data_IF_197640153605
#
_entry.id   IF_197640153605
#
_cell.length_a   1.000
_cell.length_b   1.000
_cell.length_c   1.000
_cell.angle_alpha   90.00
_cell.angle_beta   90.00
_cell.angle_gamma   90.00
#
_symmetry.space_group_name_H-M   'P 1'
#
loop_
_entity.id
_entity.type
_entity.pdbx_description
1 polymer ?
#
# COMPACT_ATOMS: atom_id res chain seq x y z
N UNK A 1 -7.80 13.87 -22.94
CA UNK A 1 -9.32 13.61 -23.05
C UNK A 1 -9.29 12.42 -22.32
N UNK A 2 -10.73 12.51 -21.70
CA UNK A 2 -10.74 11.87 -20.88
C UNK A 2 -11.78 10.72 -21.63
N UNK A 3 -11.21 9.35 -21.72
CA UNK A 3 -12.16 8.59 -22.35
C UNK A 3 -13.20 8.19 -22.04
N UNK A 4 -14.27 8.19 -22.50
CA UNK A 4 -15.61 8.13 -22.41
C UNK A 4 -15.98 6.34 -21.82
N UNK A 5 -16.32 6.71 -20.51
CA UNK A 5 -17.09 5.68 -19.78
C UNK A 5 -17.44 4.21 -21.13
N UNK A 6 -16.99 3.02 -21.40
CA UNK A 6 -17.67 2.42 -22.13
C UNK A 6 -17.97 1.09 -21.31
N UNK A 7 -19.54 1.32 -21.44
CA UNK A 7 -20.46 0.00 -20.78
C UNK A 7 -19.87 -1.18 -21.00
N UNK A 8 -19.45 -1.39 -22.24
CA UNK A 8 -19.59 -2.92 -22.66
C UNK A 8 -18.22 -3.40 -22.12
N UNK A 9 -17.60 -2.54 -21.38
CA UNK A 9 -15.72 -3.03 -20.94
C UNK A 9 -15.83 -3.25 -19.33
N UNK A 10 -17.55 -3.16 -18.65
CA UNK A 10 -17.83 -3.10 -17.45
C UNK A 10 -17.10 -4.81 -16.88
N UNK A 11 -17.53 -5.64 -17.51
CA UNK A 11 -16.93 -7.29 -17.24
C UNK A 11 -15.25 -6.96 -17.43
N UNK A 12 -14.66 -6.69 -18.04
CA UNK A 12 -13.10 -6.25 -17.91
C UNK A 12 -12.78 -5.53 -16.85
N UNK A 13 -13.41 -4.46 -16.95
CA UNK A 13 -13.25 -3.74 -15.39
C UNK A 13 -13.45 -4.55 -13.87
N UNK A 14 -14.57 -5.09 -14.25
CA UNK A 14 -14.53 -6.06 -12.87
C UNK A 14 -13.80 -7.25 -12.63
N UNK A 15 -12.96 -8.17 -13.96
CA UNK A 15 -12.18 -8.91 -13.59
C UNK A 15 -10.70 -8.50 -13.31
N UNK A 16 -10.72 -7.42 -14.10
CA UNK A 16 -9.16 -6.29 -13.40
C UNK A 16 -9.26 -6.12 -12.25
N UNK A 17 -10.54 -5.43 -11.55
CA UNK A 17 -10.88 -5.27 -9.74
C UNK A 17 -10.29 -6.40 -9.02
N UNK A 18 -11.09 -7.85 -9.62
CA UNK A 18 -11.07 -8.96 -8.89
C UNK A 18 -9.70 -9.41 -8.94
N UNK A 19 -8.93 -9.29 -9.99
CA UNK A 19 -7.53 -10.15 -10.14
C UNK A 19 -6.89 -9.49 -9.29
N UNK A 20 -6.94 -8.09 -9.13
CA UNK A 20 -5.81 -7.03 -8.39
C UNK A 20 -6.54 -7.59 -6.97
N UNK A 21 -7.99 -7.47 -6.12
CA UNK A 21 -8.50 -8.15 -5.41
C UNK A 21 -7.26 -8.92 -4.73
N UNK A 22 -7.84 -9.98 -5.36
CA UNK A 22 -6.82 -11.28 -4.84
C UNK A 22 -5.28 -11.51 -4.96
N UNK A 23 -4.79 -10.50 -5.83
CA UNK A 23 -3.09 -10.26 -5.55
C UNK A 23 -2.77 -9.60 -4.67
N UNK A 24 -3.81 -8.56 -4.41
CA UNK A 24 -3.58 -7.83 -2.88
C UNK A 24 -4.18 -8.23 -1.34
N UNK A 25 -4.77 -9.66 -1.96
CA UNK A 25 -5.37 -10.18 -0.73
C UNK A 25 -3.86 -10.79 -0.31
N UNK A 26 -3.24 -11.10 -0.69
CA UNK A 26 -2.29 -12.25 -0.09
C UNK A 26 -1.53 -11.59 1.24
N UNK A 27 -1.43 -12.04 2.12
CA UNK A 27 -1.01 -11.65 3.39
C UNK A 27 0.55 -12.05 4.24
N UNK A 28 1.22 -11.40 3.06
CA UNK A 28 2.93 -12.01 3.30
C UNK A 28 3.57 -11.86 4.73
N UNK A 29 3.11 -10.40 5.66
CA UNK A 29 3.15 -10.67 6.56
C UNK A 29 3.23 -11.70 7.96
N UNK A 30 2.15 -12.48 7.75
CA UNK A 30 1.71 -13.44 7.96
C UNK A 30 2.00 -14.69 7.63
N UNK A 31 2.32 -14.68 6.51
CA UNK A 31 2.91 -16.04 5.17
C UNK A 31 4.95 -15.81 6.07
N UNK A 32 5.30 -14.98 5.75
CA UNK A 32 6.40 -14.83 5.87
C UNK A 32 7.40 -15.28 7.72
N UNK A 33 5.93 -14.83 8.24
CA UNK A 33 6.44 -14.82 9.63
C UNK A 33 6.21 -16.14 9.93
N UNK A 34 5.25 -16.59 9.86
CA UNK A 34 4.68 -18.14 10.43
C UNK A 34 5.57 -19.13 9.45
N UNK A 35 6.17 -19.17 8.37
CA UNK A 35 6.89 -19.61 7.65
C UNK A 35 8.66 -19.69 8.55
N UNK A 36 8.94 -17.99 9.04
CA UNK A 36 10.13 -18.58 9.77
C UNK A 36 10.34 -18.53 11.44
N UNK A 37 8.63 -19.75 11.66
CA UNK A 37 8.19 -20.15 12.79
C UNK A 37 8.14 -19.03 14.55
N UNK A 38 8.17 -17.95 13.95
CA UNK A 38 7.89 -16.84 15.05
C UNK A 38 6.43 -17.04 15.34
N UNK A 39 6.09 -16.03 16.33
CA UNK A 39 4.90 -16.13 16.81
C UNK A 39 3.53 -15.49 15.86
N UNK A 40 2.55 -15.30 16.31
CA UNK A 40 1.52 -14.48 15.53
C UNK A 40 1.81 -13.07 15.30
N UNK A 41 2.10 -12.61 14.70
CA UNK A 41 2.23 -10.99 14.62
C UNK A 41 1.41 -10.08 14.91
N UNK A 42 -0.01 -10.97 14.91
CA UNK A 42 -1.30 -10.33 15.23
C UNK A 42 -1.46 -10.08 17.11
N UNK A 43 -0.61 -10.68 17.29
CA UNK A 43 -1.05 -10.61 19.27
C UNK A 43 0.27 -10.00 19.59
N UNK A 44 1.19 -9.08 18.76
CA UNK A 44 2.14 -8.52 19.21
C UNK A 44 1.79 -6.85 18.59
N UNK A 45 2.12 -6.07 19.69
CA UNK A 45 2.40 -4.57 19.42
C UNK A 45 1.09 -4.31 19.07
N UNK A 46 0.92 -3.39 17.64
CA UNK A 46 -0.52 -3.29 16.92
C UNK A 46 -1.13 -4.48 16.96
N UNK A 47 -0.86 -5.33 16.47
CA UNK A 47 -1.81 -6.46 16.33
C UNK A 47 -1.84 -6.66 14.90
N UNK A 48 -1.56 -5.26 14.23
CA UNK A 48 -1.33 -5.45 12.27
C UNK A 48 -0.29 -6.38 11.62
N UNK A 49 -0.85 -6.89 10.47
CA UNK A 49 0.09 -7.66 9.91
C UNK A 49 1.05 -6.62 8.67
N UNK A 50 1.43 -5.83 8.64
CA UNK A 50 2.48 -5.24 7.64
C UNK A 50 3.91 -4.96 8.48
N UNK A 51 5.13 -4.30 7.71
CA UNK A 51 6.08 -4.66 8.07
C UNK A 51 6.19 -3.59 9.62
N UNK A 52 5.93 -2.83 9.61
CA UNK A 52 6.54 -1.93 11.16
C UNK A 52 5.55 -3.02 12.34
N UNK A 53 4.70 -3.99 11.95
CA UNK A 53 5.00 -4.60 13.16
C UNK A 53 5.60 -5.90 13.27
N UNK A 54 6.09 -6.49 12.31
CA UNK A 54 7.40 -7.37 11.80
C UNK A 54 8.12 -6.81 12.48
N UNK A 55 8.98 -5.47 12.66
CA UNK A 55 9.88 -4.77 12.84
C UNK A 55 10.04 -5.16 14.43
N UNK A 56 8.52 -5.11 15.42
CA UNK A 56 8.70 -5.01 16.91
C UNK A 56 9.17 -6.21 17.30
N UNK A 57 9.02 -7.60 16.40
CA UNK A 57 9.52 -8.93 16.56
C UNK A 57 11.36 -8.86 16.67
N UNK A 58 11.90 -7.90 16.46
CA UNK A 58 13.49 -7.70 16.43
C UNK A 58 13.68 -8.24 14.66
N UNK A 59 12.82 -8.91 14.20
CA UNK A 59 13.56 -9.15 13.38
C UNK A 59 13.79 -8.69 12.29
N UNK A 60 14.53 -7.57 11.56
CA UNK A 60 14.67 -6.80 10.19
C UNK A 60 14.46 -7.63 9.39
N UNK A 61 15.01 -8.55 9.16
CA UNK A 61 14.67 -9.53 7.86
C UNK A 61 13.91 -9.28 7.47
N UNK A 62 13.01 -10.35 8.30
CA UNK A 62 11.56 -10.22 8.11
C UNK A 62 10.44 -9.05 7.52
N UNK A 63 10.61 -8.17 8.13
CA UNK A 63 10.40 -6.79 8.34
C UNK A 63 10.43 -6.67 6.80
N UNK A 64 11.38 -6.80 6.28
CA UNK A 64 11.98 -6.03 5.12
C UNK A 64 11.00 -6.83 3.63
N UNK A 65 11.47 -8.32 3.78
CA UNK A 65 10.99 -9.12 3.27
C UNK A 65 9.06 -9.08 3.03
N UNK A 66 8.69 -8.40 4.43
CA UNK A 66 7.53 -8.12 4.60
C UNK A 66 6.86 -6.92 3.19
N UNK A 67 7.87 -5.91 3.79
CA UNK A 67 7.75 -4.62 3.10
C UNK A 67 7.60 -5.10 1.73
N UNK A 68 8.87 -5.85 1.14
CA UNK A 68 8.76 -5.95 -0.47
C UNK A 68 7.93 -6.72 -0.84
N UNK A 69 7.15 -8.04 -0.28
CA UNK A 69 6.59 -8.74 -0.86
C UNK A 69 4.70 -7.95 -0.68
N UNK A 70 4.63 -7.28 0.47
CA UNK A 70 3.70 -6.16 0.11
C UNK A 70 3.65 -5.02 -0.87
N UNK A 71 4.63 -4.30 -1.18
CA UNK A 71 4.77 -3.43 -2.31
C UNK A 71 4.16 -4.87 -3.72
N UNK A 72 5.30 -5.82 -4.09
CA UNK A 72 5.87 -6.75 -4.67
C UNK A 72 4.18 -6.92 -5.36
N UNK A 73 3.23 -7.31 -4.66
CA UNK A 73 1.90 -7.79 -4.98
C UNK A 73 1.27 -6.87 -5.68
N UNK A 74 1.45 -5.18 -5.13
CA UNK A 74 0.87 -4.35 -5.46
C UNK A 74 1.26 -4.03 -7.47
N UNK A 75 2.62 -3.98 -7.61
CA UNK A 75 3.09 -3.76 -8.67
C UNK A 75 2.98 -4.81 -9.49
N UNK A 76 2.96 -6.19 -8.77
CA UNK A 76 2.48 -7.27 -9.98
C UNK A 76 0.99 -6.98 -10.13
N UNK A 77 0.15 -7.02 -9.29
CA UNK A 77 -1.50 -6.51 -9.93
C UNK A 77 -1.57 -5.74 -11.76
N UNK A 78 -0.63 -4.80 -11.51
CA UNK A 78 -0.60 -3.68 -12.34
C UNK A 78 0.54 -3.96 -13.52
N UNK A 79 1.41 -4.59 -13.48
CA UNK A 79 2.48 -4.81 -14.30
C UNK A 79 1.71 -6.17 -15.02
N UNK A 80 1.06 -7.21 -14.64
CA UNK A 80 0.13 -8.41 -15.05
C UNK A 80 -0.28 -8.18 -15.94
N UNK A 81 -1.31 -6.91 -16.11
CA UNK A 81 -1.88 -6.17 -16.93
C UNK A 81 -1.51 -5.84 -18.05
N UNK A 82 -0.59 -4.76 -17.81
CA UNK A 82 0.48 -4.73 -19.58
C UNK A 82 0.98 -5.56 -19.49
N UNK A 83 1.47 -6.87 -19.11
CA UNK A 83 2.37 -7.41 -20.08
C UNK A 83 1.35 -8.78 -20.37
N UNK A 84 0.36 -8.85 -20.22
CA UNK A 84 -0.65 -9.96 -20.90
C UNK A 84 -1.66 -8.83 -22.14
N UNK A 85 -1.45 -7.56 -21.87
CA UNK A 85 -2.11 -7.09 -23.00
C UNK A 85 -0.93 -6.17 -24.12
N UNK A 86 -0.22 -6.10 -23.83
CA UNK A 86 1.34 -6.40 -24.43
C UNK A 86 1.24 -4.27 -25.04
N UNK A 87 2.46 -3.85 -25.78
CA UNK A 87 2.36 -3.08 -25.98
C UNK A 87 1.45 -2.46 -27.13
N UNK A 88 0.38 -3.13 -27.70
CA UNK A 88 -0.05 -2.71 -29.01
C UNK A 88 -1.33 -1.80 -28.20
N UNK A 89 -2.04 -2.94 -26.88
CA UNK A 89 -3.09 -2.65 -26.39
C UNK A 89 -2.65 -1.36 -25.08
N UNK A 90 -1.75 -0.57 -24.81
CA UNK A 90 -1.32 -0.36 -24.19
C UNK A 90 -2.18 1.02 -23.70
N UNK A 91 -3.09 1.70 -24.22
CA UNK A 91 -4.11 2.33 -23.71
C UNK A 91 -5.08 1.55 -22.72
N UNK A 92 -5.62 0.62 -23.24
CA UNK A 92 -6.36 -0.09 -22.84
C UNK A 92 -6.07 -1.09 -21.87
N UNK A 93 -4.75 -1.33 -21.52
CA UNK A 93 -4.01 -2.40 -20.50
C UNK A 93 -3.96 -0.87 -19.57
N UNK A 94 -3.99 0.31 -19.73
CA UNK A 94 -3.58 1.46 -18.70
C UNK A 94 -5.02 1.51 -18.01
N UNK A 95 -5.95 1.62 -19.04
CA UNK A 95 -7.72 1.64 -18.30
C UNK A 95 -8.04 0.52 -17.64
N UNK A 96 -7.50 -0.51 -17.61
CA UNK A 96 -7.78 -1.65 -16.76
C UNK A 96 -6.86 -1.99 -15.67
N UNK A 97 -5.55 -1.35 -15.45
CA UNK A 97 -4.34 -1.27 -14.47
C UNK A 97 -4.70 -0.43 -13.60
N UNK A 98 -5.74 0.50 -13.72
CA UNK A 98 -6.60 1.80 -12.61
C UNK A 98 -7.46 0.88 -12.00
N UNK A 99 -8.23 -0.10 -12.22
CA UNK A 99 -9.36 -0.96 -11.45
C UNK A 99 -8.44 -2.59 -10.54
N UNK A 100 -7.70 -2.91 -11.24
CA UNK A 100 -6.28 -3.63 -10.61
C UNK A 100 -6.04 -3.30 -9.54
N UNK A 101 -5.03 -1.83 -9.67
CA UNK A 101 -4.40 -1.17 -8.43
C UNK A 101 -5.46 -0.78 -7.37
N UNK A 102 -7.01 -0.35 -7.73
CA UNK A 102 -7.73 -0.30 -6.84
C UNK A 102 -7.91 -1.44 -6.40
N UNK A 103 -8.34 -2.52 -6.75
CA UNK A 103 -8.48 -4.42 -6.15
C UNK A 103 -7.71 -4.27 -5.49
N UNK A 104 -6.09 -4.09 -5.80
CA UNK A 104 -4.89 -4.55 -4.97
C UNK A 104 -4.80 -4.00 -3.89
N UNK A 105 -5.30 -2.78 -3.21
CA UNK A 105 -4.79 -1.74 -2.69
C UNK A 105 -6.53 -2.14 -1.37
N UNK A 106 -7.67 -2.79 -1.73
CA UNK A 106 -8.52 -2.92 -1.27
C UNK A 106 -8.64 -4.47 -0.47
N UNK A 107 -7.91 -5.42 -0.96
CA UNK A 107 -7.50 -6.80 -0.91
C UNK A 107 -6.46 -7.16 -0.10
N UNK A 108 -5.52 -5.90 0.16
CA UNK A 108 -4.41 -5.50 1.18
C UNK A 108 -5.51 -5.07 2.32
N UNK A 109 -6.03 -4.10 2.41
CA UNK A 109 -6.76 -3.46 3.32
C UNK A 109 -7.84 -4.69 4.53
N UNK A 110 -8.36 -5.36 3.00
CA UNK A 110 -9.88 -6.42 3.49
C UNK A 110 -9.62 -7.25 3.10
N UNK A 111 -8.43 -8.15 3.53
CA UNK A 111 -8.19 -9.26 2.77
C UNK A 111 -9.74 -10.50 3.29
N UNK A 112 -10.38 -11.39 2.53
CA UNK A 112 -11.15 -12.01 2.73
C UNK A 112 -11.02 -13.22 3.58
N UNK A 113 -9.64 -13.70 3.72
CA UNK A 113 -9.23 -14.84 4.27
C UNK A 113 -8.72 -14.41 5.82
N UNK A 114 -8.77 -13.32 5.90
CA UNK A 114 -8.53 -12.77 6.97
C UNK A 114 -9.67 -12.20 7.73
N UNK A 115 -10.84 -12.05 7.38
CA UNK A 115 -12.36 -12.07 8.04
C UNK A 115 -11.90 -10.06 7.98
N UNK A 116 -11.35 -9.57 6.65
CA UNK A 116 -11.60 -8.25 6.58
C UNK A 116 -10.40 -7.66 7.09
N UNK A 117 -9.68 -8.04 7.80
CA UNK A 117 -8.40 -7.56 8.82
C UNK A 117 -7.08 -7.74 8.37
N UNK A 118 -6.87 -6.42 7.21
CA UNK A 118 -5.70 -6.61 6.65
C UNK A 118 -4.57 -5.62 7.74
N UNK A 119 -3.95 -5.20 6.66
CA UNK A 119 -2.98 -3.94 6.97
C UNK A 119 -3.73 -2.94 6.81
N UNK A 120 -2.47 -1.60 6.48
CA UNK A 120 -2.58 -0.15 6.16
C UNK A 120 -2.52 0.07 5.20
N UNK A 121 -1.78 -0.45 3.95
CA UNK A 121 -1.63 -0.23 2.78
C UNK A 121 -0.39 0.89 2.07
N UNK A 122 0.36 0.97 2.88
CA UNK A 122 1.54 1.67 2.83
C UNK A 122 2.38 0.85 2.02
N UNK A 123 2.80 0.28 2.07
CA UNK A 123 3.76 -0.98 1.12
C UNK A 123 2.95 -1.12 -0.16
N UNK A 124 1.77 -1.22 -0.30
CA UNK A 124 1.07 -1.72 -1.59
C UNK A 124 0.96 -0.47 -1.86
N UNK A 125 0.57 0.78 -1.65
CA UNK A 125 0.49 1.74 -2.26
C UNK A 125 2.21 2.46 -2.82
N UNK A 126 3.13 2.05 -2.01
CA UNK A 126 4.71 1.94 -3.30
C UNK A 126 4.05 1.07 -4.04
N UNK A 127 3.83 -0.01 -3.90
CA UNK A 127 3.73 -0.63 -5.12
C UNK A 127 3.06 -0.27 -6.31
N UNK A 128 1.56 -0.14 -6.11
CA UNK A 128 1.07 0.47 -6.96
C UNK A 128 2.04 1.63 -7.75
N UNK A 129 2.55 2.36 -6.94
CA UNK A 129 3.02 3.92 -7.80
C UNK A 129 4.17 2.97 -8.90
N UNK A 130 5.12 2.07 -8.36
CA UNK A 130 6.02 1.80 -8.90
C UNK A 130 5.70 0.83 -10.40
N UNK A 131 4.14 0.48 -10.51
CA UNK A 131 3.81 -0.46 -11.15
C UNK A 131 3.43 0.68 -12.33
N UNK A 132 2.91 1.98 -11.82
CA UNK A 132 1.69 3.32 -12.60
C UNK A 132 2.84 3.93 -12.76
N UNK A 133 3.69 4.66 -11.91
CA UNK A 133 4.09 5.92 -12.20
C UNK A 133 5.77 5.87 -11.08
N UNK A 134 6.64 4.73 -11.43
CA UNK A 134 7.84 4.81 -10.61
C UNK A 134 8.34 6.00 -10.30
N UNK A 135 8.38 7.33 -10.78
CA UNK A 135 8.90 8.91 -10.15
C UNK A 135 8.28 9.27 -9.22
N UNK A 136 7.25 9.07 -9.34
CA UNK A 136 6.52 9.35 -7.78
C UNK A 136 6.10 8.46 -6.64
N UNK A 137 6.70 7.61 -6.96
CA UNK A 137 7.12 5.70 -5.92
C UNK A 137 8.59 6.45 -5.49
N UNK A 138 9.58 6.69 -5.85
CA UNK A 138 10.57 7.23 -5.49
C UNK A 138 10.57 8.99 -5.04
N UNK A 139 9.83 9.39 -5.61
CA UNK A 139 9.58 10.75 -4.35
C UNK A 139 8.56 10.45 -3.17
N UNK A 140 7.65 9.99 -2.87
CA UNK A 140 7.32 8.97 -1.79
C UNK A 140 7.80 8.36 -0.79
N UNK A 141 9.04 7.47 -1.31
CA UNK A 141 10.02 7.15 -0.36
C UNK A 141 11.08 7.96 0.23
N UNK A 142 11.40 9.07 -0.84
CA UNK A 142 12.27 10.44 -0.44
C UNK A 142 11.60 11.24 0.82
N UNK A 143 10.29 11.52 0.77
CA UNK A 143 9.23 12.11 1.57
C UNK A 143 9.43 11.35 2.45
N UNK A 144 9.36 9.77 2.48
CA UNK A 144 8.42 9.00 4.08
C UNK A 144 9.98 9.09 4.43
N UNK A 145 11.21 8.90 3.90
CA UNK A 145 12.40 8.80 4.28
C UNK A 145 13.03 10.15 5.50
N UNK A 146 12.60 11.40 4.64
CA UNK A 146 12.79 12.76 5.71
C UNK A 146 11.99 12.75 6.46
N UNK A 147 10.63 12.78 6.24
CA UNK A 147 9.83 12.58 7.67
C UNK A 147 10.04 11.86 8.43
N UNK A 148 9.98 10.66 8.18
CA UNK A 148 10.83 9.50 9.43
C UNK A 148 11.98 9.95 9.96
N UNK A 149 12.75 10.49 8.95
CA UNK A 149 14.16 10.90 9.90
C UNK A 149 14.33 11.87 11.08
N UNK A 150 13.62 12.91 10.46
CA UNK A 150 12.95 14.08 11.17
C UNK A 150 12.34 14.09 12.67
N UNK A 151 11.08 13.50 12.12
CA UNK A 151 9.96 13.15 13.12
C UNK A 151 10.55 11.56 13.96
N UNK A 152 10.54 10.91 13.22
CA UNK A 152 10.65 9.57 14.25
C UNK A 152 9.45 8.35 14.44
N UNK A 153 8.29 9.31 13.11
CA UNK A 153 7.13 8.44 13.06
C UNK A 153 6.74 8.07 11.86
N UNK A 154 7.16 6.80 11.75
CA UNK A 154 6.88 6.30 10.45
C UNK A 154 5.23 6.42 10.00
N UNK A 155 4.31 6.65 10.87
CA UNK A 155 2.78 6.96 10.69
C UNK A 155 2.53 8.24 10.11
N UNK A 156 3.15 9.37 10.79
CA UNK A 156 3.01 10.48 9.98
C UNK A 156 3.72 10.88 8.92
N UNK A 157 5.41 9.95 8.64
CA UNK A 157 5.83 9.64 7.08
C UNK A 157 5.00 8.93 6.09
N UNK A 158 4.39 8.27 6.85
CA UNK A 158 3.12 7.84 5.40
C UNK A 158 1.73 8.46 5.01
N UNK A 159 1.43 9.57 6.03
CA UNK A 159 0.27 10.57 6.12
C UNK A 159 0.96 11.51 4.75
N UNK A 160 1.88 12.33 5.21
CA UNK A 160 2.56 13.38 4.64
C UNK A 160 3.15 13.06 2.94
N UNK A 161 3.77 11.50 2.97
CA UNK A 161 4.10 11.15 1.69
C UNK A 161 2.39 11.15 0.54
N UNK A 162 2.10 9.98 1.47
CA UNK A 162 0.42 9.87 1.03
C UNK A 162 -0.30 10.76 0.55
N UNK A 163 -0.30 12.18 1.45
CA UNK A 163 -0.83 13.38 0.62
C UNK A 163 -0.32 14.27 0.04
N UNK A 164 1.24 13.84 -0.51
CA UNK A 164 1.97 14.58 -1.47
C UNK A 164 1.64 13.94 -2.70
N UNK A 165 1.04 12.81 -3.01
CA UNK A 165 1.30 11.64 -3.97
C UNK A 165 0.47 12.24 -5.06
N UNK A 166 -0.68 12.61 -4.76
CA UNK A 166 -2.08 12.99 -5.36
C UNK A 166 -1.90 14.51 -6.60
N UNK A 167 -0.92 15.22 -5.79
CA UNK A 167 -0.58 16.42 -6.45
C UNK A 167 0.47 16.01 -7.25
N UNK A 168 1.13 15.24 -7.01
CA UNK A 168 2.61 15.06 -7.56
C UNK A 168 2.53 14.62 -8.68
N UNK A 169 1.09 13.25 -9.26
CA UNK A 169 0.31 13.07 -10.39
C UNK A 169 0.06 13.85 -11.27
N UNK A 170 -0.79 14.79 -10.54
CA UNK A 170 -0.95 15.95 -10.99
C UNK A 170 -0.25 16.78 -11.65
N UNK A 171 0.87 17.06 -11.21
CA UNK A 171 1.48 18.23 -12.05
C UNK A 171 2.13 17.38 -13.24
N UNK A 172 2.47 16.02 -13.34
CA UNK A 172 2.79 15.25 -14.11
C UNK A 172 1.81 14.94 -15.36
N UNK A 173 0.65 15.37 -15.56
CA UNK A 173 -0.29 15.12 -16.27
C UNK A 173 -0.73 14.22 -16.09
N UNK A 174 -0.42 12.89 -15.41
CA UNK A 174 -0.93 11.51 -15.05
C UNK A 174 -2.44 11.11 -14.50
N UNK A 175 -3.42 11.80 -16.08
CA UNK A 175 -5.01 10.88 -15.84
C UNK A 175 -4.82 9.57 -15.87
N UNK A 176 -5.50 8.23 -15.27
CA UNK A 176 -6.68 9.29 -14.33
C UNK A 176 -5.77 9.00 -13.01
N UNK A 177 -4.38 8.40 -12.29
CA UNK A 177 -3.85 8.64 -11.24
C UNK A 177 -4.09 9.03 -10.32
N UNK A 178 -4.16 11.00 -10.54
CA UNK A 178 -4.59 11.63 -9.10
C UNK A 178 -5.94 10.91 -8.66
N UNK A 179 -6.54 10.75 -9.34
CA UNK A 179 -7.97 10.64 -8.88
C UNK A 179 -7.92 9.23 -7.89
N UNK A 180 -7.39 7.85 -8.71
CA UNK A 180 -7.00 6.55 -7.97
C UNK A 180 -6.32 7.41 -6.36
N UNK A 181 -5.12 7.45 -6.56
CA UNK A 181 -4.61 7.93 -5.50
C UNK A 181 -4.80 8.77 -4.22
N UNK A 182 -5.97 10.00 -5.02
CA UNK A 182 -6.72 10.66 -3.96
C UNK A 182 -7.87 9.59 -3.06
N UNK A 183 -8.25 8.75 -3.76
CA UNK A 183 -9.08 7.71 -2.95
C UNK A 183 -8.62 6.44 -2.10
N UNK A 184 -7.08 6.09 -2.93
CA UNK A 184 -6.13 5.52 -1.50
C UNK A 184 -5.92 6.04 -0.89
N UNK A 185 -4.86 6.94 -0.71
CA UNK A 185 -4.81 8.17 0.54
C UNK A 185 -5.92 8.46 1.80
N UNK A 186 -7.11 8.48 1.22
CA UNK A 186 -8.49 8.59 2.05
C UNK A 186 -8.29 7.32 2.62
N UNK A 187 -8.88 6.14 2.21
CA UNK A 187 -8.60 5.07 2.35
C UNK A 187 -7.23 4.56 3.31
N UNK A 188 -5.80 5.13 3.02
CA UNK A 188 -4.85 4.99 3.84
C UNK A 188 -5.00 5.55 5.00
N UNK A 189 -5.66 6.89 5.04
CA UNK A 189 -5.76 7.72 6.29
C UNK A 189 -6.45 7.18 7.13
N UNK A 190 -7.85 6.76 7.01
CA UNK A 190 -9.12 5.94 7.59
C UNK A 190 -8.25 5.03 8.31
N UNK A 191 -7.12 4.12 7.67
CA UNK A 191 -6.96 2.95 7.92
C UNK A 191 -5.72 3.03 9.53
N UNK A 192 -5.59 4.98 8.74
CA UNK A 192 -4.67 5.29 10.30
C UNK A 192 -5.25 5.94 11.35
N UNK A 193 -6.25 6.11 11.45
CA UNK A 193 -6.65 6.76 12.74
C UNK A 193 -6.71 6.77 14.39
N UNK A 194 -6.36 5.73 14.39
CA UNK A 194 -5.67 5.51 15.40
C UNK A 194 -4.58 6.04 15.90
N UNK A 195 -3.49 6.04 14.72
CA UNK A 195 -1.97 6.59 14.73
C UNK A 195 -2.91 8.08 15.10
N UNK A 196 -3.40 8.80 13.79
CA UNK A 196 -3.76 10.05 13.84
C UNK A 196 -3.92 10.57 15.15
N UNK A 197 -4.77 10.06 16.11
CA UNK A 197 -5.18 10.14 17.46
C UNK A 197 -3.92 10.26 18.43
N UNK A 198 -3.28 9.35 17.85
CA UNK A 198 -2.20 9.36 19.12
C UNK A 198 -0.86 10.59 18.60
N UNK A 199 -0.66 10.21 17.40
CA UNK A 199 0.15 11.86 17.06
C UNK A 199 -0.49 13.23 17.34
N UNK A 200 -1.58 13.57 17.97
CA UNK A 200 -2.48 14.69 18.21
C UNK A 200 -2.34 14.63 19.72
N UNK A 201 -2.16 13.37 20.30
CA UNK A 201 -2.47 13.04 21.92
C UNK A 201 -0.60 13.56 22.30
N UNK A 202 -0.08 13.36 21.32
CA UNK A 202 1.69 13.05 21.64
C UNK A 202 2.19 11.63 22.16
N UNK A 203 1.00 10.54 22.00
CA UNK A 203 1.39 8.86 22.66
C UNK A 203 1.85 8.10 21.30
N UNK A 204 2.05 8.63 19.79
CA UNK A 204 2.64 7.86 19.32
C UNK A 204 4.23 7.71 19.03
N UNK A 205 4.13 6.02 19.08
CA UNK A 205 5.58 5.40 19.05
C UNK A 205 6.31 5.63 18.18
N UNK A 206 7.88 6.13 18.62
CA UNK A 206 8.36 6.71 17.61
C UNK A 206 9.22 5.03 17.24
N UNK A 207 9.53 5.47 15.98
CA UNK A 207 11.01 4.56 15.02
C UNK A 207 12.28 4.33 16.69
N UNK A 208 12.20 3.02 16.55
CA UNK A 208 13.79 2.30 17.47
C UNK A 208 13.18 2.73 19.06
N UNK A 209 11.89 2.87 19.12
CA UNK A 209 11.97 2.57 20.77
C UNK A 209 11.06 1.35 20.84
N UNK A 210 11.84 0.52 21.83
CA UNK A 210 11.47 -1.13 22.59
C UNK A 210 10.59 -0.83 23.32
N UNK A 211 9.36 -1.45 23.80
CA UNK A 211 8.64 -1.31 24.88
C UNK A 211 9.09 -1.57 25.74
N UNK A 212 10.11 -2.05 26.18
CA UNK A 212 10.97 -2.00 27.69
C UNK A 212 11.49 -0.81 28.03
N UNK A 213 11.04 0.63 27.30
CA UNK A 213 11.54 1.75 27.94
C UNK A 213 10.45 3.02 28.31
N UNK A 214 9.20 2.10 28.48
CA UNK A 214 7.91 3.01 28.64
C UNK A 214 7.61 2.37 29.71
N UNK A 215 8.49 1.65 30.76
CA UNK A 215 8.12 1.07 32.30
C UNK A 215 8.88 1.80 33.07
#
# INVERSE_FOLDING_TARGET
MLQSFNPSLLPAYAAALLFGYLCGSIPFGLIITRLAGTRDIRSIGSGNIGATNVLRTGRKGLAAATLVGDALKGTFAVLAIYYYYGPEYRYFAHDLAIPAAFGAFLGHLFPIWLGFKGGKGVATYIGLLLGLAWPVALAFCLIWLAVAAITRYSSLAALVASAATPFALWMLGAWPEPALFALLTALLWIMHRGHIARLMNGTEGRIGKTAASEA
#
